data_IF_286260425947
#
_entry.id   IF_286260425947
#
_cell.length_a   1.000
_cell.length_b   1.000
_cell.length_c   1.000
_cell.angle_alpha   90.00
_cell.angle_beta   90.00
_cell.angle_gamma   90.00
#
_symmetry.space_group_name_H-M   'P 1'
#
loop_
_entity.id
_entity.type
_entity.pdbx_description
1 polymer ?
#
# COMPACT_ATOMS: atom_id res chain seq x y z
N UNK A 1 30.18 -21.83 -25.92
CA UNK A 1 30.57 -20.55 -25.80
C UNK A 1 28.73 -19.60 -26.13
N UNK A 2 28.14 -20.12 -27.12
CA UNK A 2 26.87 -19.59 -27.72
C UNK A 2 25.80 -20.00 -26.48
N UNK A 3 26.07 -20.82 -25.91
CA UNK A 3 24.76 -21.48 -25.03
C UNK A 3 24.84 -21.03 -23.79
N UNK A 4 26.74 -20.27 -23.71
CA UNK A 4 26.75 -19.71 -22.16
C UNK A 4 26.39 -18.25 -22.19
N UNK A 5 26.57 -17.65 -23.61
CA UNK A 5 25.79 -16.19 -24.02
C UNK A 5 24.21 -16.14 -23.40
N UNK A 6 23.70 -17.10 -23.89
CA UNK A 6 22.36 -17.53 -24.30
C UNK A 6 21.63 -17.03 -22.71
N UNK A 7 22.41 -18.66 -21.70
CA UNK A 7 22.17 -18.88 -19.88
C UNK A 7 22.06 -16.98 -19.65
N UNK A 8 23.20 -16.17 -20.05
CA UNK A 8 23.50 -14.80 -19.80
C UNK A 8 22.32 -13.50 -20.00
N UNK A 9 22.41 -14.26 -20.86
CA UNK A 9 21.24 -12.95 -21.92
C UNK A 9 19.75 -13.58 -21.05
N UNK A 10 19.50 -14.78 -21.27
CA UNK A 10 18.14 -14.68 -20.54
C UNK A 10 18.01 -14.74 -18.82
N UNK A 11 19.10 -14.75 -17.67
CA UNK A 11 19.13 -14.21 -16.35
C UNK A 11 19.41 -12.87 -16.56
N UNK A 12 19.92 -11.77 -17.45
CA UNK A 12 19.67 -10.34 -17.40
C UNK A 12 18.48 -9.65 -17.91
N UNK A 13 17.74 -10.82 -18.34
CA UNK A 13 16.29 -10.35 -18.83
C UNK A 13 15.31 -10.78 -17.63
N UNK A 14 14.93 -11.68 -16.70
CA UNK A 14 14.44 -11.50 -15.89
C UNK A 14 15.00 -10.41 -14.65
N UNK A 15 15.85 -9.48 -14.72
CA UNK A 15 16.38 -8.97 -13.70
C UNK A 15 15.40 -7.57 -13.89
N UNK A 16 14.33 -7.26 -15.09
CA UNK A 16 13.90 -6.07 -15.25
C UNK A 16 12.19 -6.32 -14.56
N UNK A 17 12.16 -6.37 -13.02
CA UNK A 17 10.77 -5.93 -12.92
C UNK A 17 10.18 -5.28 -13.23
N UNK A 18 9.51 -4.79 -14.01
CA UNK A 18 8.45 -3.42 -14.33
C UNK A 18 7.29 -3.20 -13.94
N UNK A 19 6.64 -2.21 -13.70
CA UNK A 19 4.89 -2.80 -13.26
C UNK A 19 3.70 -2.25 -14.24
N UNK A 20 2.73 -2.95 -14.39
CA UNK A 20 1.84 -2.77 -15.63
C UNK A 20 1.55 -0.72 -15.47
N UNK A 21 1.01 -0.67 -16.66
CA UNK A 21 0.87 0.99 -17.27
C UNK A 21 -0.44 1.46 -16.08
N UNK A 22 -1.60 0.53 -15.69
CA UNK A 22 -2.54 0.99 -14.83
C UNK A 22 -2.10 0.86 -13.38
N UNK A 23 -1.14 0.68 -13.11
CA UNK A 23 0.00 0.40 -11.53
C UNK A 23 0.72 1.40 -11.35
N UNK A 24 1.10 2.39 -12.12
CA UNK A 24 1.51 3.66 -11.91
C UNK A 24 1.01 4.94 -11.28
N UNK A 25 1.68 5.01 -10.27
CA UNK A 25 1.19 6.20 -9.56
C UNK A 25 1.89 7.14 -9.02
N UNK A 26 1.21 8.22 -8.63
CA UNK A 26 2.17 9.37 -8.18
C UNK A 26 1.76 9.34 -6.30
N UNK A 27 2.94 9.08 -5.93
CA UNK A 27 2.91 8.73 -4.10
C UNK A 27 4.15 8.96 -3.59
N UNK A 28 4.24 8.38 -2.08
CA UNK A 28 5.03 8.56 -1.32
C UNK A 28 5.54 7.30 -0.46
N UNK A 29 6.99 6.80 -0.22
CA UNK A 29 7.02 6.41 0.64
C UNK A 29 8.51 6.34 1.73
N UNK A 30 8.36 5.87 2.62
CA UNK A 30 8.88 5.94 4.19
C UNK A 30 10.41 5.04 3.46
N UNK A 31 11.73 5.98 3.61
CA UNK A 31 12.68 5.21 3.48
C UNK A 31 13.65 5.61 4.22
N UNK A 32 14.81 5.17 5.05
CA UNK A 32 15.65 5.34 6.05
C UNK A 32 15.28 6.78 6.61
N UNK A 33 13.88 6.13 7.48
CA UNK A 33 13.67 7.32 8.55
C UNK A 33 13.12 8.94 7.72
N UNK A 34 12.70 8.63 6.30
CA UNK A 34 12.70 10.34 5.49
C UNK A 34 11.30 9.63 4.14
N UNK A 35 10.58 10.98 3.96
CA UNK A 35 9.38 10.82 3.28
C UNK A 35 10.11 11.19 1.87
N UNK A 36 10.25 10.15 1.07
CA UNK A 36 10.54 9.90 -0.92
C UNK A 36 8.90 10.31 -1.59
N UNK A 37 9.22 11.08 -2.51
CA UNK A 37 8.04 11.15 -3.11
C UNK A 37 7.93 11.44 -4.51
N UNK A 38 7.48 10.45 -5.65
CA UNK A 38 7.98 10.31 -6.87
C UNK A 38 6.70 9.65 -7.56
N UNK A 39 7.42 8.88 -9.07
CA UNK A 39 6.30 8.38 -10.14
C UNK A 39 6.69 6.78 -10.08
N UNK A 40 5.86 5.84 -9.67
CA UNK A 40 6.45 4.32 -9.77
C UNK A 40 5.19 3.88 -9.62
N UNK A 41 5.24 2.49 -9.11
CA UNK A 41 4.60 1.55 -9.18
C UNK A 41 3.74 1.56 -7.38
N UNK A 42 2.32 0.96 -7.54
CA UNK A 42 1.45 1.05 -6.27
C UNK A 42 2.09 0.48 -4.94
N UNK A 43 2.80 -0.83 -5.29
CA UNK A 43 3.35 -1.20 -4.48
C UNK A 43 4.53 -0.97 -3.91
N UNK A 44 4.93 0.12 -4.36
CA UNK A 44 6.34 1.11 -4.04
C UNK A 44 5.96 2.29 -2.95
N UNK A 45 4.96 2.66 -3.73
CA UNK A 45 3.96 4.07 -2.82
C UNK A 45 3.40 3.97 -2.10
N UNK A 46 3.61 3.91 -1.39
CA UNK A 46 2.48 3.19 0.06
C UNK A 46 1.29 4.71 0.58
N UNK A 47 2.08 5.32 0.02
CA UNK A 47 1.17 6.88 0.74
C UNK A 47 0.72 7.87 -0.23
N UNK A 48 -0.16 8.65 -0.20
CA UNK A 48 -1.44 9.35 -1.26
C UNK A 48 -0.29 10.99 -0.83
N UNK A 49 0.40 11.13 0.39
CA UNK A 49 0.80 12.57 0.25
C UNK A 49 2.26 12.28 1.20
N UNK A 50 2.93 13.81 1.09
CA UNK A 50 3.90 13.93 1.97
C UNK A 50 3.63 14.13 3.48
N UNK A 51 2.28 14.50 3.59
CA UNK A 51 1.60 14.76 4.88
C UNK A 51 1.21 13.56 5.34
N UNK A 52 0.32 12.38 4.91
CA UNK A 52 0.61 11.59 5.15
C UNK A 52 1.58 10.56 5.70
N UNK A 53 2.76 10.37 4.54
CA UNK A 53 3.57 9.95 5.09
C UNK A 53 4.68 10.06 6.43
N UNK A 54 4.66 11.32 6.29
CA UNK A 54 4.84 12.77 7.94
C UNK A 54 4.21 12.47 8.66
N UNK A 55 2.69 12.11 8.88
CA UNK A 55 2.31 11.65 9.98
C UNK A 55 2.98 10.36 10.74
N UNK A 56 2.66 9.34 9.39
CA UNK A 56 3.25 8.18 10.15
C UNK A 56 4.39 7.90 10.24
N UNK A 57 5.48 8.50 9.99
CA UNK A 57 7.13 8.89 10.29
C UNK A 57 7.03 9.14 11.99
N UNK A 58 5.96 10.43 12.31
CA UNK A 58 5.97 10.79 13.61
C UNK A 58 5.44 10.31 14.61
N UNK A 59 5.00 8.97 14.40
CA UNK A 59 3.84 7.86 15.12
C UNK A 59 2.60 9.00 15.64
N UNK A 60 1.75 9.25 14.86
CA UNK A 60 0.74 9.98 14.61
C UNK A 60 -0.04 8.58 13.58
N UNK A 61 -0.01 7.73 14.03
CA UNK A 61 -0.88 6.62 13.81
C UNK A 61 -2.29 7.20 13.67
N UNK A 62 -2.86 7.75 13.16
CA UNK A 62 -4.84 8.27 12.93
C UNK A 62 -5.34 6.39 13.18
N UNK A 63 -5.90 6.44 14.06
CA UNK A 63 -6.48 5.20 14.15
C UNK A 63 -8.15 5.27 13.73
N UNK A 64 -8.22 5.01 12.43
CA UNK A 64 -9.52 5.92 11.78
C UNK A 64 -10.71 4.82 12.69
N UNK A 65 -10.25 3.76 13.02
CA UNK A 65 -11.48 2.92 13.97
C UNK A 65 -11.64 3.47 15.16
N UNK A 66 -10.95 4.51 15.73
CA UNK A 66 -11.12 5.34 17.30
C UNK A 66 -12.55 5.97 17.12
N UNK A 67 -12.94 6.55 15.78
CA UNK A 67 -14.16 6.87 15.09
C UNK A 67 -15.46 6.08 15.40
N UNK A 68 -15.16 4.56 15.37
CA UNK A 68 -16.41 3.83 15.43
C UNK A 68 -16.82 4.11 13.92
N UNK A 69 -16.73 3.94 12.72
CA UNK A 69 -17.01 4.05 11.56
C UNK A 69 -17.87 3.14 10.92
N UNK A 70 -17.90 2.06 11.65
CA UNK A 70 -19.04 0.75 11.04
C UNK A 70 -20.10 1.03 11.84
N UNK A 71 -21.41 0.70 11.04
CA UNK A 71 -22.55 0.53 11.56
C UNK A 71 -22.75 -1.12 11.80
N UNK A 72 -23.92 -1.34 12.99
CA UNK A 72 -24.93 -2.40 13.29
C UNK A 72 -23.88 -3.06 14.13
N UNK A 73 -22.87 -2.83 14.95
CA UNK A 73 -21.83 -3.46 15.72
C UNK A 73 -21.00 -4.37 14.70
N UNK A 74 -20.57 -4.20 13.60
CA UNK A 74 -19.67 -4.20 12.93
C UNK A 74 -17.77 -3.94 12.94
N UNK A 75 -16.82 -4.83 13.13
CA UNK A 75 -15.93 -4.58 13.20
C UNK A 75 -15.24 -3.76 12.39
N UNK A 76 -14.56 -2.62 12.91
CA UNK A 76 -13.95 -2.06 12.55
C UNK A 76 -12.43 -2.52 11.89
N UNK A 77 -11.46 -2.88 11.23
CA UNK A 77 -10.04 -3.05 10.78
C UNK A 77 -9.64 -2.19 9.79
N UNK A 78 -8.81 -1.52 10.77
CA UNK A 78 -7.99 -0.42 9.49
C UNK A 78 -7.04 -1.36 8.48
N UNK A 79 -6.77 -1.03 7.60
CA UNK A 79 -5.89 -1.59 6.00
C UNK A 79 -3.95 -1.12 6.54
N UNK A 80 -3.83 -2.39 6.51
CA UNK A 80 -2.33 -2.15 6.53
C UNK A 80 -1.70 -1.12 5.68
N UNK A 81 -2.19 -1.10 4.46
CA UNK A 81 -1.49 -0.41 3.27
C UNK A 81 -1.62 1.11 3.52
N UNK A 82 -3.22 1.86 4.03
CA UNK A 82 -3.03 3.18 4.47
C UNK A 82 -3.94 3.24 5.95
N UNK A 83 -3.26 4.03 7.15
CA UNK A 83 -4.02 4.39 8.21
C UNK A 83 -5.44 5.17 8.00
N UNK A 84 -5.20 5.47 7.00
CA UNK A 84 -6.63 6.37 6.37
C UNK A 84 -7.37 4.98 6.12
N UNK A 85 -7.57 4.00 5.55
CA UNK A 85 -7.99 3.53 4.99
C UNK A 85 -8.73 2.26 6.02
N UNK A 86 -9.87 1.64 6.30
CA UNK A 86 -10.64 0.67 7.15
C UNK A 86 -11.44 -0.66 5.91
N UNK A 87 -11.85 -1.55 6.67
CA UNK A 87 -12.92 -2.14 6.01
C UNK A 87 -13.86 -2.48 7.69
N UNK A 88 -15.07 -2.73 7.19
CA UNK A 88 -15.59 -3.61 8.27
C UNK A 88 -16.26 -4.58 7.78
N UNK A 89 -16.26 -4.98 8.84
CA UNK A 89 -16.63 -6.73 9.26
C UNK A 89 -18.03 -6.59 9.41
N UNK A 90 -18.82 -6.95 9.33
CA UNK A 90 -20.38 -7.81 9.58
C UNK A 90 -20.65 -9.02 9.57
N UNK A 91 -19.62 -9.85 9.89
CA UNK A 91 -20.05 -11.59 10.31
C UNK A 91 -20.31 -11.68 11.50
N UNK A 92 -21.63 -12.56 12.13
CA UNK A 92 -22.15 -12.61 12.98
C UNK A 92 -23.29 -11.39 13.23
N UNK A 93 -23.34 -10.39 12.50
CA UNK A 93 -24.01 -8.84 13.41
C UNK A 93 -24.96 -9.03 12.10
N UNK A 94 -25.85 -10.32 11.16
CA UNK A 94 -26.71 -10.18 10.10
C UNK A 94 -26.91 -9.00 9.43
N UNK A 95 -25.94 -8.09 8.71
CA UNK A 95 -25.95 -6.97 8.19
C UNK A 95 -24.58 -7.46 7.37
N UNK A 96 -24.49 -6.97 5.61
CA UNK A 96 -24.04 -7.38 4.53
C UNK A 96 -23.55 -5.38 4.07
N UNK A 97 -22.32 -5.30 3.24
CA UNK A 97 -21.84 -3.86 2.60
C UNK A 97 -20.59 -3.40 3.06
N UNK A 98 -20.34 -2.42 2.88
CA UNK A 98 -19.49 -1.44 3.46
C UNK A 98 -19.13 -0.92 4.55
N UNK A 99 -20.38 -0.52 5.28
CA UNK A 99 -20.19 0.00 6.72
C UNK A 99 -21.43 -0.34 7.38
#
# INVERSE_FOLDING_TARGET
>A
PILVFLIFSSLMYMACDGCDLDQVVRGCKIQQRQCICGIGCRSEYRYRSREECRNNLKGKVSDVCSTKPCANNGICMQTPMSPSMYKCRCEGTGYYGSR
#
